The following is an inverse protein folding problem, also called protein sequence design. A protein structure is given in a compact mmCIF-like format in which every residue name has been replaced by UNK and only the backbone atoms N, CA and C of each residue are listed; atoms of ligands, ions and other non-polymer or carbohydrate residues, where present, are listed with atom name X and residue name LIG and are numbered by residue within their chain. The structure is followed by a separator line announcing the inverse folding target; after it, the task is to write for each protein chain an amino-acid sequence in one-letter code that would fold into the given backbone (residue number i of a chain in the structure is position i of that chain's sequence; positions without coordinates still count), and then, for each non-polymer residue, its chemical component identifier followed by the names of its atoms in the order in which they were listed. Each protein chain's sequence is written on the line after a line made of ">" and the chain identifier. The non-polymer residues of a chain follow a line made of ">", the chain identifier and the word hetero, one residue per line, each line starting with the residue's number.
data_IF_577664092198
#
_entry.id   IF_577664092198
#
_cell.length_a   1.000
_cell.length_b   1.000
_cell.length_c   1.000
_cell.angle_alpha   90.00
_cell.angle_beta   90.00
_cell.angle_gamma   90.00
#
_symmetry.space_group_name_H-M   'P 1'
#
loop_
_entity.id
_entity.type
_entity.pdbx_description
1 polymer ?
#
# COMPACT_ATOMS: atom_id res chain seq x y z
N UNK A 1 4.78 10.55 9.11
CA UNK A 1 4.67 9.12 8.69
C UNK A 1 4.93 9.06 7.82
N UNK A 2 5.22 7.32 7.30
CA UNK A 2 5.45 6.83 6.38
C UNK A 2 4.85 5.58 5.52
N UNK A 3 4.40 5.65 4.45
CA UNK A 3 3.21 4.98 3.84
C UNK A 3 4.32 4.18 2.75
N UNK A 4 3.84 2.80 2.73
CA UNK A 4 4.31 2.33 1.91
C UNK A 4 3.02 1.71 0.64
N UNK A 5 2.67 2.01 -0.43
CA UNK A 5 1.33 1.50 -1.16
C UNK A 5 2.11 1.59 -2.62
N UNK A 6 0.65 1.08 -3.43
CA UNK A 6 0.80 0.37 -4.80
C UNK A 6 0.02 0.77 -5.67
N UNK A 7 -0.61 0.79 -6.82
CA UNK A 7 -1.78 0.96 -7.40
C UNK A 7 -2.75 0.44 -6.57
N UNK A 8 -4.09 0.47 -7.41
CA UNK A 8 -5.03 0.36 -7.46
C UNK A 8 -5.05 -0.82 -7.79
N UNK A 9 -6.57 -2.01 -7.68
CA UNK A 9 -6.43 -3.69 -8.04
C UNK A 9 -5.21 -4.04 -7.95
N UNK A 10 -4.55 -3.97 -6.94
CA UNK A 10 -3.02 -4.97 -5.89
C UNK A 10 -3.62 -6.17 -6.66
N UNK A 11 -2.28 -6.62 -7.44
CA UNK A 11 -1.70 -8.04 -7.59
C UNK A 11 -1.25 -8.45 -7.00
N UNK A 12 -0.62 -9.60 -7.26
CA UNK A 12 0.17 -10.15 -6.50
C UNK A 12 1.77 -9.80 -6.53
N UNK A 13 2.48 -9.37 -7.27
CA UNK A 13 3.25 -8.10 -7.32
C UNK A 13 3.63 -6.81 -6.86
N UNK A 14 2.38 -6.21 -6.48
CA UNK A 14 2.10 -5.73 -5.49
C UNK A 14 2.12 -5.96 -4.36
N UNK A 15 1.78 -6.68 -3.66
CA UNK A 15 2.12 -7.71 -2.58
C UNK A 15 3.29 -7.54 -2.41
N UNK A 16 4.19 -8.28 -2.94
CA UNK A 16 5.09 -8.70 -2.89
C UNK A 16 6.72 -7.80 -2.86
N UNK A 17 6.10 -7.24 -3.66
CA UNK A 17 7.11 -5.31 -3.96
C UNK A 17 6.39 -4.77 -2.62
N UNK A 18 5.79 -4.38 -2.03
CA UNK A 18 5.36 -3.89 -0.63
C UNK A 18 5.98 -4.46 0.51
N UNK A 19 5.93 -5.92 0.46
CA UNK A 19 7.26 -6.35 1.41
C UNK A 19 7.98 -6.23 1.31
N UNK A 20 8.83 -6.26 0.28
CA UNK A 20 10.46 -5.85 -0.33
C UNK A 20 10.17 -4.50 0.16
N UNK A 21 9.49 -3.70 -0.09
CA UNK A 21 9.93 -2.44 0.53
C UNK A 21 9.82 -2.04 2.07
N UNK A 22 8.71 -2.98 2.73
CA UNK A 22 9.19 -2.79 4.01
C UNK A 22 10.27 -3.48 4.83
N UNK A 23 10.94 -4.20 4.47
CA UNK A 23 11.93 -4.39 4.86
C UNK A 23 13.28 -3.43 4.58
N UNK A 24 12.98 -2.27 3.65
CA UNK A 24 14.12 -1.03 3.52
C UNK A 24 13.54 -0.16 4.31
N UNK A 25 12.46 0.23 4.68
CA UNK A 25 11.59 0.89 5.50
C UNK A 25 10.50 0.38 6.77
N UNK A 26 11.56 -0.20 7.84
CA UNK A 26 10.51 -1.01 8.55
C UNK A 26 9.48 -0.58 9.42
N UNK A 27 9.51 0.92 9.57
CA UNK A 27 8.61 1.88 10.26
C UNK A 27 7.52 2.14 9.24
N UNK A 28 7.25 1.66 8.52
CA UNK A 28 6.33 2.59 7.57
C UNK A 28 5.23 1.14 7.33
N UNK A 29 3.97 2.23 7.00
CA UNK A 29 2.83 1.48 7.26
C UNK A 29 2.40 1.08 5.85
N UNK A 30 2.12 -0.55 5.91
CA UNK A 30 1.60 -0.90 4.28
C UNK A 30 0.47 -0.44 4.02
N UNK A 31 -0.03 0.07 3.19
CA UNK A 31 -1.23 0.47 2.56
C UNK A 31 -1.95 0.06 1.59
N UNK A 32 -2.78 -0.15 0.96
CA UNK A 32 -3.52 -0.79 0.06
C UNK A 32 -4.13 0.37 -0.67
N UNK A 33 -4.20 1.47 -1.32
CA UNK A 33 -5.39 2.83 -1.80
C UNK A 33 -6.13 2.09 -2.55
N UNK A 34 -6.64 0.90 -2.15
CA UNK A 34 -8.40 0.64 -2.71
C UNK A 34 -8.46 -1.41 -2.54
N UNK A 35 -9.26 -1.15 -3.05
CA UNK A 35 -9.53 -3.08 -2.92
C UNK A 35 -8.30 -3.35 -3.97
N UNK A 36 -8.18 -4.62 -3.56
CA UNK A 36 -6.89 -5.89 -3.97
C UNK A 36 -7.96 -6.89 -5.68
N UNK A 37 -7.21 -7.47 -6.54
CA UNK A 37 -7.68 -8.52 -6.74
C UNK A 37 -8.16 -9.82 -6.02
N UNK A 38 -9.48 -10.55 -6.01
CA UNK A 38 -10.01 -11.09 -5.47
C UNK A 38 -9.28 -12.15 -4.59
N UNK A 39 -8.41 -12.97 -5.46
CA UNK A 39 -7.32 -13.93 -5.43
C UNK A 39 -6.29 -13.45 -4.17
N UNK A 40 -5.73 -11.89 -4.49
CA UNK A 40 -5.37 -11.32 -3.26
C UNK A 40 -5.99 -11.08 -2.15
N UNK A 41 -7.22 -10.66 -2.34
CA UNK A 41 -7.69 -10.28 -1.02
C UNK A 41 -8.28 -11.48 -0.24
N UNK A 42 -8.31 -12.89 -1.06
CA UNK A 42 -8.52 -13.96 -0.31
C UNK A 42 -7.32 -14.68 0.72
N UNK A 43 -6.35 -14.27 -0.51
CA UNK A 43 -4.84 -14.44 0.24
C UNK A 43 -4.42 -13.45 1.64
N UNK A 44 -4.86 -12.75 1.42
CA UNK A 44 -4.76 -11.40 2.54
C UNK A 44 -5.51 -12.03 3.26
N UNK A 45 -6.34 -12.21 3.23
CA UNK A 45 -7.67 -12.74 4.68
C UNK A 45 -6.95 -14.31 5.53
N UNK A 46 -6.49 -14.68 4.51
CA UNK A 46 -5.94 -15.93 5.36
C UNK A 46 -4.46 -16.34 5.83
N UNK A 47 -3.96 -14.71 5.77
CA UNK A 47 -2.41 -14.25 5.71
C UNK A 47 -2.63 -13.20 7.05
N UNK A 48 -3.75 -12.63 7.25
CA UNK A 48 -4.04 -11.85 8.38
C UNK A 48 -3.57 -11.87 9.67
N UNK A 49 -2.86 -13.32 9.95
CA UNK A 49 -2.08 -12.89 11.11
C UNK A 49 -0.18 -12.47 11.16
N UNK A 50 -0.21 -13.00 9.90
CA UNK A 50 1.15 -12.17 9.46
C UNK A 50 1.23 -10.99 9.00
N UNK A 51 0.44 -10.46 8.12
CA UNK A 51 0.34 -9.24 7.31
C UNK A 51 0.06 -8.28 7.77
N UNK A 52 0.08 -7.20 8.47
CA UNK A 52 -0.23 -6.16 8.70
C UNK A 52 -0.62 -5.01 7.85
N UNK A 53 -1.69 -4.81 7.08
CA UNK A 53 -2.46 -3.73 6.28
C UNK A 53 -2.76 -2.54 7.05
N UNK A 54 -1.91 -1.39 7.37
CA UNK A 54 -3.21 -0.41 7.83
C UNK A 54 -4.10 0.30 6.79
N UNK A 55 -5.14 0.49 7.01
CA UNK A 55 -6.49 0.67 6.74
C UNK A 55 -6.55 1.83 6.06
N UNK A 56 -6.45 2.32 4.91
CA UNK A 56 -6.43 3.87 4.12
C UNK A 56 -7.60 4.58 4.94
N UNK A 57 -8.48 4.29 5.76
CA UNK A 57 -9.32 5.47 6.42
C UNK A 57 -8.39 5.80 7.68
N UNK A 58 -7.65 4.93 8.07
CA UNK A 58 -6.61 5.18 9.43
C UNK A 58 -5.77 6.13 9.00
N UNK A 59 -5.15 6.71 7.81
CA UNK A 59 -3.95 7.34 7.48
C UNK A 59 -4.13 8.84 7.93
N UNK A 60 -3.70 9.48 8.50
CA UNK A 60 -4.26 11.09 7.74
C UNK A 60 -3.18 11.62 7.03
N UNK A 61 -3.29 11.76 5.56
CA UNK A 61 -2.64 11.89 4.14
C UNK A 61 -1.33 13.37 4.66
N UNK A 62 -2.37 14.09 5.32
CA UNK A 62 -1.60 15.98 5.98
C UNK A 62 -0.06 15.39 6.52
N UNK A 63 -0.23 14.56 7.42
CA UNK A 63 1.17 14.12 8.21
C UNK A 63 2.07 12.87 7.49
N UNK A 64 1.67 12.69 5.99
CA UNK A 64 2.87 11.76 5.10
C UNK A 64 3.63 12.52 4.85
N UNK A 65 5.23 12.00 5.38
CA UNK A 65 6.25 12.61 5.53
C UNK A 65 7.17 12.03 3.73
N UNK A 66 6.69 10.37 3.62
CA UNK A 66 7.43 9.52 2.86
C UNK A 66 6.44 8.81 2.00
N UNK A 67 6.46 8.61 0.91
CA UNK A 67 5.54 7.86 0.10
C UNK A 67 6.32 7.07 -0.19
N UNK A 68 6.16 5.48 -0.26
CA UNK A 68 7.04 4.71 -1.03
C UNK A 68 5.88 3.73 -2.14
N UNK A 69 6.32 4.16 -3.38
CA UNK A 69 5.14 3.65 -4.08
C UNK A 69 5.92 2.36 -5.36
N UNK A 70 5.42 1.32 -4.88
CA UNK A 70 6.11 0.55 -5.84
C UNK A 70 5.10 0.13 -6.84
N UNK A 71 5.60 -0.72 -8.32
CA UNK A 71 4.49 -0.93 -8.94
C UNK A 71 3.93 -0.08 -9.66
N UNK A 72 3.96 0.83 -9.76
CA UNK A 72 3.41 2.29 -10.52
C UNK A 72 4.40 3.57 -10.60
N UNK A 73 4.08 4.35 -11.43
CA UNK A 73 4.26 5.81 -11.20
C UNK A 73 3.25 6.88 -11.67
N UNK A 74 2.25 6.23 -12.03
CA UNK A 74 0.91 6.99 -12.77
C UNK A 74 -0.04 7.43 -11.27
N UNK A 75 -0.08 8.74 -11.08
CA UNK A 75 -0.78 9.50 -9.73
C UNK A 75 -1.88 8.79 -9.71
N UNK A 76 -2.76 8.65 -11.15
CA UNK A 76 -4.36 8.45 -11.42
C UNK A 76 -4.91 6.88 -10.77
N UNK A 77 -3.49 6.17 -10.65
CA UNK A 77 -3.42 4.79 -10.08
C UNK A 77 -3.71 4.72 -8.64
N UNK A 78 -3.52 5.54 -7.63
CA UNK A 78 -2.64 5.62 -6.04
C UNK A 78 -4.22 5.96 -5.62
N UNK A 79 -5.30 5.38 -5.98
CA UNK A 79 -6.32 6.14 -5.43
C UNK A 79 -6.34 7.99 -4.81
N UNK A 80 -6.41 7.41 -3.03
CA UNK A 80 -6.46 8.77 -2.34
C UNK A 80 -5.42 9.28 -1.93
N UNK A 81 -4.13 8.56 -2.10
CA UNK A 81 -2.78 8.98 -2.41
C UNK A 81 -2.33 9.91 -3.54
N UNK A 82 -2.94 9.98 -4.90
CA UNK A 82 -2.32 10.77 -5.99
C UNK A 82 -2.59 12.30 -5.36
N UNK A 83 -2.86 12.68 -4.81
CA UNK A 83 -2.69 13.80 -4.51
C UNK A 83 -1.22 14.46 -3.66
N UNK A 84 -0.60 13.38 -3.22
CA UNK A 84 0.50 13.28 -2.54
C UNK A 84 1.58 12.85 -3.59
N UNK A 85 1.42 13.03 -4.70
CA UNK A 85 2.53 12.64 -5.91
C UNK A 85 2.74 14.35 -6.66
N UNK A 86 2.18 15.79 -5.92
CA UNK A 86 2.41 16.58 -6.42
C UNK A 86 3.43 17.75 -5.86
#
# INVERSE_FOLDING_TARGET
>A
MQVITTHLNADFDCIASMMAAKKLYPEAHLVLPGSAERLVEDFLKEESLHLEFTRIKDISLDQVRLLVVVDTHVPERLGAFAPLME
#
